data_IF_282917460537
#
_entry.id   IF_282917460537
#
_cell.length_a   1.000
_cell.length_b   1.000
_cell.length_c   1.000
_cell.angle_alpha   90.00
_cell.angle_beta   90.00
_cell.angle_gamma   90.00
#
_symmetry.space_group_name_H-M   'P 1'
#
loop_
_entity.id
_entity.type
_entity.pdbx_description
1 polymer ?
#
# COMPACT_ATOMS: atom_id res chain seq x y z
N UNK A 1 12.99 7.81 17.57
CA UNK A 1 14.17 8.37 16.61
C UNK A 1 12.68 9.14 15.30
N UNK A 2 13.20 9.82 14.26
CA UNK A 2 12.43 10.51 13.87
C UNK A 2 11.16 9.49 12.94
N UNK A 3 11.33 8.49 12.73
CA UNK A 3 10.77 7.50 12.49
C UNK A 3 9.85 7.20 13.12
N UNK A 4 9.92 6.94 14.16
CA UNK A 4 8.64 6.75 15.31
C UNK A 4 7.75 7.25 15.34
N UNK A 5 7.73 8.66 15.62
CA UNK A 5 7.17 9.74 15.68
C UNK A 5 6.61 10.16 13.99
N UNK A 6 7.12 10.03 13.16
CA UNK A 6 6.40 9.44 11.85
C UNK A 6 5.35 8.91 11.72
N UNK A 7 5.21 7.27 12.38
CA UNK A 7 5.04 6.20 12.46
C UNK A 7 3.67 6.70 13.28
N UNK A 8 3.81 7.17 14.10
CA UNK A 8 2.59 7.52 15.57
C UNK A 8 1.48 8.86 15.33
N UNK A 9 2.28 9.96 14.29
CA UNK A 9 1.62 11.07 13.96
C UNK A 9 1.08 10.51 12.66
N UNK A 10 1.98 10.84 11.71
CA UNK A 10 1.69 11.40 10.21
C UNK A 10 1.06 10.13 9.50
N UNK A 11 1.27 9.03 9.58
CA UNK A 11 1.70 7.67 8.73
C UNK A 11 0.07 6.96 9.31
N UNK A 12 -0.10 7.14 10.98
CA UNK A 12 -0.99 6.25 11.69
C UNK A 12 -2.65 6.91 11.28
N UNK A 13 -2.33 8.51 10.77
CA UNK A 13 -3.32 9.04 10.96
C UNK A 13 -4.10 9.13 9.34
N UNK A 14 -3.06 9.03 8.53
CA UNK A 14 -3.58 8.40 6.75
C UNK A 14 -4.47 6.97 7.10
N UNK A 15 -3.54 6.18 7.60
CA UNK A 15 -3.90 4.61 7.53
C UNK A 15 -4.95 4.53 8.30
N UNK A 16 -5.32 5.08 9.17
CA UNK A 16 -6.85 4.45 10.51
C UNK A 16 -8.17 5.37 9.40
N UNK A 17 -7.62 6.26 8.53
CA UNK A 17 -8.63 6.91 7.60
C UNK A 17 -9.48 5.56 6.26
N UNK A 18 -8.36 4.36 5.86
CA UNK A 18 -8.61 3.82 5.02
C UNK A 18 -9.49 2.45 5.36
N UNK A 19 -9.99 1.96 4.20
CA UNK A 19 -11.26 1.22 4.50
C UNK A 19 -10.48 -0.03 4.61
N UNK A 20 -10.99 -1.52 4.88
CA UNK A 20 -10.08 -2.52 5.35
C UNK A 20 -9.41 -2.94 3.44
N UNK A 21 -10.02 -2.86 2.51
CA UNK A 21 -9.66 -3.46 1.24
C UNK A 21 -8.68 -2.21 0.57
N UNK A 22 -8.87 -1.00 1.43
CA UNK A 22 -7.49 -0.15 0.60
C UNK A 22 -5.99 -0.06 1.33
N UNK A 23 -6.80 -0.84 2.94
CA UNK A 23 -5.31 -1.23 3.49
C UNK A 23 -4.28 -2.34 3.10
N UNK A 24 -5.59 -3.21 2.43
CA UNK A 24 -4.60 -4.58 1.47
C UNK A 24 -4.48 -4.29 0.44
N UNK A 25 -4.87 -3.35 -0.57
CA UNK A 25 -4.26 -2.97 -1.71
C UNK A 25 -3.12 -1.90 -1.74
N UNK A 26 -2.70 -1.43 -0.49
CA UNK A 26 -1.52 -0.50 -0.66
C UNK A 26 -0.81 -1.24 0.30
N UNK A 27 -1.24 -2.52 1.07
CA UNK A 27 -0.08 -3.40 1.95
C UNK A 27 0.68 -3.79 0.53
N UNK A 28 -0.30 -4.33 -0.61
CA UNK A 28 0.15 -5.42 -1.59
C UNK A 28 0.75 -5.07 -2.38
N UNK A 29 1.21 -3.28 -2.58
CA UNK A 29 2.23 -2.35 -3.19
C UNK A 29 3.27 -2.33 -2.42
N UNK A 30 2.79 -2.13 -0.99
CA UNK A 30 3.98 -2.35 -0.32
C UNK A 30 5.18 -3.70 -0.85
N UNK A 31 4.16 -4.84 -0.87
CA UNK A 31 4.77 -6.24 -0.59
C UNK A 31 5.95 -6.16 -2.23
N UNK A 32 5.63 -5.75 -3.05
CA UNK A 32 6.52 -5.49 -4.10
C UNK A 32 7.91 -5.13 -4.17
N UNK A 33 8.39 -4.18 -2.85
CA UNK A 33 9.55 -3.92 -2.43
C UNK A 33 9.64 -2.29 -2.51
N UNK A 34 10.57 -1.90 -3.33
CA UNK A 34 10.96 0.11 -3.56
C UNK A 34 10.44 0.14 -4.83
N UNK A 35 9.31 1.16 -4.74
CA UNK A 35 8.84 1.18 -6.13
C UNK A 35 9.62 2.23 -7.34
N UNK A 36 9.11 2.64 -8.93
CA UNK A 36 7.67 2.55 -8.92
C UNK A 36 7.20 0.94 -9.12
N UNK A 37 5.95 0.57 -8.67
CA UNK A 37 5.28 -0.70 -9.11
C UNK A 37 4.64 -0.70 -10.10
N UNK A 38 4.48 -2.08 -11.17
CA UNK A 38 3.98 -2.40 -12.18
C UNK A 38 2.23 -2.50 -11.39
N UNK A 39 1.38 -2.01 -11.85
CA UNK A 39 -0.16 -2.37 -11.43
C UNK A 39 -0.80 -3.56 -11.67
N UNK A 40 -0.16 -4.21 -12.52
CA UNK A 40 -0.36 -5.70 -12.98
C UNK A 40 0.32 -6.71 -12.01
N UNK A 41 1.42 -6.35 -11.69
CA UNK A 41 1.87 -7.40 -10.72
C UNK A 41 1.32 -7.26 -9.02
N UNK A 42 0.68 -6.10 -9.09
CA UNK A 42 -0.21 -5.65 -7.66
C UNK A 42 -1.50 -6.23 -7.66
N UNK A 43 -2.08 -6.68 -9.06
CA UNK A 43 -3.03 -7.79 -9.19
C UNK A 43 -2.79 -8.96 -8.70
N UNK A 44 -1.93 -9.44 -9.68
CA UNK A 44 -1.19 -10.64 -9.20
C UNK A 44 -0.39 -11.13 -8.03
N UNK A 45 -0.19 -10.03 -7.10
CA UNK A 45 0.24 -10.55 -5.99
C UNK A 45 -1.21 -10.64 -5.03
N UNK A 46 -2.61 -10.13 -5.38
CA UNK A 46 -3.27 -9.76 -4.75
C UNK A 46 -4.06 -11.43 -5.24
N UNK A 47 -3.83 -11.95 -6.34
CA UNK A 47 -4.59 -12.73 -7.00
C UNK A 47 -6.27 -12.95 -7.08
N UNK A 48 -6.08 -11.15 -8.58
CA UNK A 48 -7.32 -10.82 -8.57
C UNK A 48 -7.02 -10.40 -9.98
N UNK A 49 -8.42 -10.07 -11.06
CA UNK A 49 -7.55 -9.67 -12.28
C UNK A 49 -7.41 -7.94 -12.07
N UNK A 50 -6.70 -7.57 -12.96
CA UNK A 50 -6.36 -6.15 -12.53
C UNK A 50 -7.42 -5.04 -13.06
N UNK A 51 -8.49 -5.72 -14.16
CA UNK A 51 -9.98 -4.87 -14.33
C UNK A 51 -10.62 -4.55 -12.88
N UNK A 52 -10.93 -5.64 -11.96
CA UNK A 52 -11.57 -5.47 -10.57
C UNK A 52 -10.86 -4.54 -9.78
N UNK A 53 -9.16 -3.80 -9.78
CA UNK A 53 -8.61 -2.88 -9.07
C UNK A 53 -9.08 -1.64 -9.27
N UNK A 54 -9.72 -1.28 -10.39
CA UNK A 54 -9.08 0.24 -11.25
C UNK A 54 -10.03 0.98 -10.43
N UNK A 55 -11.28 0.68 -9.46
CA UNK A 55 -12.15 1.62 -8.38
C UNK A 55 -11.10 2.30 -7.36
N UNK A 56 -10.48 0.94 -7.02
CA UNK A 56 -9.66 1.29 -5.80
C UNK A 56 -8.49 2.39 -6.44
N UNK A 57 -7.93 1.80 -7.16
CA UNK A 57 -6.64 2.58 -7.43
C UNK A 57 -7.29 3.77 -8.41
N UNK A 58 -8.11 4.30 -8.55
CA UNK A 58 -8.63 5.89 -8.34
C UNK A 58 -9.37 6.57 -7.39
N UNK A 59 -9.28 5.62 -6.25
CA UNK A 59 -9.86 6.27 -5.08
C UNK A 59 -8.58 6.64 -4.39
N UNK A 60 -7.55 5.72 -4.61
CA UNK A 60 -6.04 5.71 -3.55
C UNK A 60 -5.44 6.96 -4.38
N UNK A 61 -5.21 7.16 -5.45
CA UNK A 61 -4.67 8.88 -6.28
C UNK A 61 -5.72 9.59 -5.76
N UNK A 62 -6.93 9.75 -6.05
CA UNK A 62 -7.57 11.00 -5.00
C UNK A 62 -7.50 10.81 -3.66
N UNK A 63 -7.55 10.00 -3.25
CA UNK A 63 -7.32 10.49 -1.37
C UNK A 63 -5.45 10.66 -1.50
N UNK A 64 -4.54 11.04 -2.60
CA UNK A 64 -3.28 11.48 -2.26
C UNK A 64 -2.97 10.62 -1.41
N UNK A 65 -2.82 8.98 -1.78
CA UNK A 65 -2.11 7.89 -1.12
C UNK A 65 -1.33 7.10 -2.08
N UNK A 66 -0.90 7.07 -3.15
CA UNK A 66 -0.52 6.88 -4.30
C UNK A 66 -0.44 7.55 -5.44
N UNK A 67 0.27 7.90 -6.40
CA UNK A 67 0.25 8.82 -7.74
C UNK A 67 0.77 7.72 -9.09
N UNK A 68 0.88 8.06 -10.43
CA UNK A 68 0.77 7.05 -11.34
C UNK A 68 2.10 8.24 -12.35
N UNK A 69 3.65 7.53 -11.87
CA UNK A 69 4.47 8.05 -12.52
C UNK A 69 4.60 7.91 -14.29
N UNK A 70 3.93 6.66 -14.30
CA UNK A 70 3.93 6.66 -15.95
C UNK A 70 2.70 5.54 -16.18
N UNK A 71 2.52 5.45 -17.10
CA UNK A 71 1.38 4.37 -17.85
C UNK A 71 1.53 3.02 -17.33
N UNK A 72 0.67 2.63 -16.30
CA UNK A 72 0.55 0.94 -15.62
C UNK A 72 1.51 1.09 -14.42
N UNK A 73 2.38 2.37 -13.92
CA UNK A 73 2.94 2.31 -12.55
C UNK A 73 2.36 3.17 -11.78
N UNK A 74 2.85 2.72 -10.89
CA UNK A 74 2.34 3.27 -9.37
C UNK A 74 3.27 3.33 -8.40
N UNK A 75 2.93 4.52 -7.21
CA UNK A 75 4.01 4.94 -6.24
C UNK A 75 3.79 5.58 -5.23
N UNK A 76 3.77 5.64 -3.94
CA UNK A 76 3.62 6.06 -2.70
C UNK A 76 3.52 7.43 -2.94
N UNK A 77 2.94 8.73 -2.56
CA UNK A 77 2.87 10.26 -2.26
C UNK A 77 3.45 10.51 -0.75
N UNK A 78 3.80 9.69 -0.05
CA UNK A 78 3.94 9.47 1.17
C UNK A 78 5.56 8.23 0.96
N UNK A 79 6.38 9.37 1.35
CA UNK A 79 7.76 8.72 1.15
C UNK A 79 7.92 7.58 2.48
N UNK A 80 8.94 6.25 2.44
CA UNK A 80 8.78 5.47 3.23
C UNK A 80 7.29 5.07 3.90
N UNK A 81 6.23 5.14 3.35
CA UNK A 81 4.97 4.62 3.55
C UNK A 81 5.06 2.99 3.13
N UNK A 82 5.38 2.46 2.68
CA UNK A 82 5.38 0.82 2.16
C UNK A 82 6.41 0.28 3.64
N UNK A 83 6.99 1.02 3.82
CA UNK A 83 7.81 0.49 5.26
C UNK A 83 6.85 0.37 6.49
N UNK A 84 6.09 1.83 7.06
CA UNK A 84 5.32 1.27 7.73
C UNK A 84 4.07 0.60 7.38
N UNK A 85 3.54 -0.06 6.44
CA UNK A 85 2.81 -0.68 6.07
C UNK A 85 3.43 -2.25 6.37
N UNK A 86 4.37 -2.59 5.67
CA UNK A 86 5.09 -3.76 6.26
C UNK A 86 5.00 -3.81 7.41
N UNK A 87 5.37 -2.99 8.36
CA UNK A 87 5.57 -2.93 9.76
C UNK A 87 4.67 -3.32 10.74
N UNK A 88 3.25 -2.56 10.56
CA UNK A 88 2.05 -2.51 11.09
C UNK A 88 0.78 -3.54 10.64
N UNK A 89 1.25 -4.27 9.08
CA UNK A 89 0.70 -5.36 8.53
C UNK A 89 1.77 -6.43 8.50
N UNK A 90 2.27 -6.98 9.48
CA UNK A 90 3.00 -7.63 8.80
C UNK A 90 2.33 -9.04 8.10
N UNK A 91 2.92 -10.05 7.29
CA UNK A 91 2.22 -10.88 6.55
C UNK A 91 2.04 -12.31 7.90
N UNK A 92 0.65 -12.35 7.52
CA UNK A 92 0.06 -13.44 7.88
C UNK A 92 0.61 -14.81 8.03
N UNK A 93 1.54 -15.08 7.30
CA UNK A 93 2.18 -16.24 6.91
C UNK A 93 3.58 -16.48 8.18
N UNK A 94 3.59 -15.79 8.70
CA UNK A 94 4.61 -16.04 10.15
C UNK A 94 3.78 -16.48 11.30
N UNK A 95 2.69 -16.14 11.74
CA UNK A 95 1.29 -16.47 12.78
C UNK A 95 0.87 -17.82 12.71
N UNK A 96 0.48 -18.84 11.68
CA UNK A 96 0.36 -19.93 11.90
C UNK A 96 1.08 -21.40 11.91
N UNK A 97 2.70 -20.53 12.62
CA UNK A 97 3.31 -21.66 12.91
C UNK A 97 3.65 -21.67 14.49
N UNK A 98 2.07 -21.91 15.09
CA UNK A 98 2.51 -21.96 16.66
C UNK A 98 1.28 -22.82 17.68
#
# INVERSE_FOLDING_TARGET
>A
MAIDRLDANFFRVRFDRLTPSEKTFLRAIAELGAGPYRFRDVATGMGVESSTLGPVRAKMIKDGMIYSPAHGLLNFTVPIFDGFLRRIMPDQAILDEG
#
